data_IF_876717742819
#
_entry.id   IF_876717742819
#
_cell.length_a   1.000
_cell.length_b   1.000
_cell.length_c   1.000
_cell.angle_alpha   90.00
_cell.angle_beta   90.00
_cell.angle_gamma   90.00
#
_symmetry.space_group_name_H-M   'P 1'
#
loop_
_entity.id
_entity.type
_entity.pdbx_description
1 polymer ?
#
# COMPACT_ATOMS: atom_id res chain seq x y z
N UNK A 1 18.86 28.56 21.47
CA UNK A 1 19.47 27.91 21.68
C UNK A 1 19.13 26.64 22.32
N UNK A 2 18.02 25.68 23.39
CA UNK A 2 17.29 24.92 23.45
C UNK A 2 16.49 24.32 22.86
N UNK A 3 15.43 24.71 21.92
CA UNK A 3 15.20 24.53 20.69
C UNK A 3 15.67 23.82 19.31
N UNK A 4 16.72 24.70 19.04
CA UNK A 4 17.78 24.49 18.47
C UNK A 4 18.30 22.86 18.18
N UNK A 5 18.72 23.20 19.49
CA UNK A 5 19.93 21.83 20.37
C UNK A 5 18.68 20.63 20.23
N UNK A 6 17.50 20.52 20.69
CA UNK A 6 16.37 19.66 20.02
C UNK A 6 16.35 19.03 19.04
N UNK A 7 15.97 19.75 18.18
CA UNK A 7 15.76 20.16 16.93
C UNK A 7 17.02 19.04 16.28
N UNK A 8 18.28 19.53 16.28
CA UNK A 8 19.63 18.71 15.73
C UNK A 8 19.68 17.43 16.47
N UNK A 9 18.97 17.20 17.55
CA UNK A 9 19.46 15.42 18.14
C UNK A 9 17.91 14.73 17.56
N UNK A 10 17.00 15.27 17.32
CA UNK A 10 15.67 14.62 16.79
C UNK A 10 16.29 14.36 15.11
N UNK A 11 16.66 15.23 14.13
CA UNK A 11 17.75 15.60 13.10
C UNK A 11 18.51 14.08 12.92
N UNK A 12 18.94 13.96 13.82
CA UNK A 12 20.32 13.38 14.01
C UNK A 12 19.75 11.64 14.05
N UNK A 13 19.12 11.61 15.06
CA UNK A 13 18.27 10.33 15.59
C UNK A 13 17.40 10.20 14.33
N UNK A 14 16.92 10.49 13.78
CA UNK A 14 15.91 10.33 12.22
C UNK A 14 17.13 10.01 11.32
N UNK A 15 18.28 10.60 11.14
CA UNK A 15 19.26 10.31 10.01
C UNK A 15 20.02 8.53 10.69
N UNK A 16 19.78 8.26 12.34
CA UNK A 16 20.73 7.62 12.53
C UNK A 16 19.95 6.11 12.41
N UNK A 17 17.99 6.20 12.19
CA UNK A 17 17.44 5.30 12.44
C UNK A 17 17.10 5.35 10.79
N UNK A 18 17.00 6.29 10.16
CA UNK A 18 17.13 6.10 8.52
C UNK A 18 18.05 5.27 7.91
N UNK A 19 19.77 5.50 8.53
CA UNK A 19 21.03 4.42 8.18
C UNK A 19 20.64 3.31 8.81
N UNK A 20 20.56 2.92 9.77
CA UNK A 20 20.23 1.55 10.53
C UNK A 20 19.36 0.79 9.97
N UNK A 21 18.55 0.98 8.98
CA UNK A 21 18.19 -0.06 7.98
C UNK A 21 18.62 -0.84 6.76
N UNK A 22 20.26 -0.73 6.81
CA UNK A 22 20.90 -1.11 5.55
C UNK A 22 21.09 -2.70 5.91
N UNK A 23 20.33 -3.45 6.15
CA UNK A 23 20.50 -4.75 6.70
C UNK A 23 20.19 -5.90 5.63
N UNK A 24 21.13 -6.52 4.66
CA UNK A 24 20.93 -7.48 3.97
C UNK A 24 19.98 -7.15 2.54
N UNK A 25 20.83 -7.08 1.41
CA UNK A 25 19.57 -7.41 -0.37
C UNK A 25 19.03 -8.38 -0.01
N UNK A 26 17.67 -8.90 0.60
CA UNK A 26 16.86 -9.82 0.51
C UNK A 26 15.77 -9.55 -0.08
N UNK A 27 15.14 -10.14 -1.29
CA UNK A 27 13.83 -9.86 -1.73
C UNK A 27 12.69 -9.56 -0.96
N UNK A 28 11.90 -8.74 -1.48
CA UNK A 28 10.90 -8.61 -0.71
C UNK A 28 9.54 -9.93 -1.35
N UNK A 29 8.73 -10.38 -0.09
CA UNK A 29 7.47 -11.00 -0.54
C UNK A 29 6.41 -10.59 0.02
N UNK A 30 6.37 -9.17 0.37
CA UNK A 30 5.05 -8.56 0.61
C UNK A 30 5.39 -7.05 0.26
N UNK A 31 4.38 -6.84 -0.03
CA UNK A 31 4.30 -5.20 0.23
C UNK A 31 3.17 -4.01 -0.04
N UNK A 32 2.81 -3.52 0.95
CA UNK A 32 2.15 -2.38 1.55
C UNK A 32 1.46 -1.91 -0.03
N UNK A 33 0.26 -1.44 0.07
CA UNK A 33 -0.02 -0.66 -1.36
C UNK A 33 -0.98 0.35 -0.92
N UNK A 34 -1.29 1.61 -1.16
CA UNK A 34 -1.81 2.93 -0.98
C UNK A 34 -3.61 2.39 -0.49
N UNK A 35 -3.09 3.25 0.92
CA UNK A 35 -4.69 3.14 1.77
C UNK A 35 -5.96 3.58 0.54
N UNK A 36 -7.01 3.20 0.64
CA UNK A 36 -7.99 3.92 -0.07
C UNK A 36 -9.01 4.38 0.48
N UNK A 37 -8.92 5.87 1.10
CA UNK A 37 -9.71 6.37 1.98
C UNK A 37 -10.60 7.79 1.47
N UNK A 38 -11.59 7.15 0.50
CA UNK A 38 -12.44 7.92 -0.50
C UNK A 38 -12.97 9.60 0.18
N UNK A 39 -13.57 9.05 1.70
CA UNK A 39 -14.20 9.72 2.07
C UNK A 39 -15.34 10.03 1.76
N UNK A 40 -16.26 9.34 0.79
CA UNK A 40 -17.93 9.47 -0.03
C UNK A 40 -18.44 10.10 1.33
N UNK A 41 -19.40 11.04 0.94
CA UNK A 41 -20.55 11.96 1.75
C UNK A 41 -22.06 11.41 1.44
N UNK A 42 -22.24 10.81 0.34
CA UNK A 42 -23.61 10.75 0.02
C UNK A 42 -24.00 10.15 -1.48
N UNK A 43 -24.66 9.38 -1.75
CA UNK A 43 -24.91 8.28 -3.19
C UNK A 43 -24.42 8.91 -4.43
N UNK A 44 -24.09 8.46 -5.00
CA UNK A 44 -23.59 8.88 -6.62
C UNK A 44 -22.14 9.90 -6.53
N UNK A 45 -21.78 9.70 -5.35
CA UNK A 45 -20.21 10.58 -4.97
C UNK A 45 -19.06 8.99 -5.56
N UNK A 46 -18.39 9.82 -6.49
CA UNK A 46 -17.17 8.75 -6.66
C UNK A 46 -15.98 9.40 -6.60
N UNK A 47 -14.44 8.74 -6.22
CA UNK A 47 -13.46 8.70 -6.05
C UNK A 47 -12.22 8.50 -6.57
N UNK A 48 -11.88 8.86 -7.33
CA UNK A 48 -10.83 8.54 -8.11
C UNK A 48 -9.07 8.82 -7.89
N UNK A 49 -8.10 8.03 -7.78
CA UNK A 49 -6.89 8.49 -7.37
C UNK A 49 -5.87 7.60 -8.31
N UNK A 50 -4.90 8.44 -8.76
CA UNK A 50 -3.27 7.89 -9.49
C UNK A 50 -2.19 7.90 -8.76
N UNK A 51 -1.73 7.40 -8.14
CA UNK A 51 -0.27 7.80 -7.69
C UNK A 51 0.82 6.67 -7.97
N UNK A 52 2.30 7.77 -7.20
CA UNK A 52 3.33 6.64 -7.22
C UNK A 52 3.25 6.46 -5.68
N UNK A 53 4.03 5.26 -5.63
CA UNK A 53 4.35 5.12 -4.12
C UNK A 53 5.75 4.89 -4.55
N UNK A 54 6.17 4.35 -3.14
CA UNK A 54 8.08 4.04 -3.42
C UNK A 54 7.98 3.33 -1.28
N UNK A 55 8.27 2.13 -1.67
CA UNK A 55 8.46 1.67 -0.49
C UNK A 55 10.31 1.95 0.16
N UNK A 56 11.03 0.21 0.65
CA UNK A 56 12.34 0.24 1.06
C UNK A 56 12.87 -0.46 -0.33
N UNK A 57 11.91 -1.00 -0.61
CA UNK A 57 12.65 -1.98 -2.03
C UNK A 57 12.14 -1.72 -3.56
N UNK A 58 10.42 -1.55 -3.36
CA UNK A 58 10.03 -1.69 -4.39
C UNK A 58 9.28 -0.10 -4.48
N UNK A 59 8.99 0.53 -6.06
CA UNK A 59 8.30 1.87 -5.90
C UNK A 59 6.98 1.18 -7.23
N UNK A 60 6.06 1.70 -7.29
CA UNK A 60 4.94 1.27 -8.02
C UNK A 60 3.92 2.43 -8.61
N UNK A 61 3.28 1.98 -9.39
CA UNK A 61 2.12 3.24 -9.68
C UNK A 61 0.88 2.03 -9.36
N UNK A 62 0.19 2.84 -8.86
CA UNK A 62 -1.36 2.92 -8.25
C UNK A 62 -2.19 3.66 -8.87
N UNK A 63 -3.54 2.91 -9.26
CA UNK A 63 -4.92 3.61 -9.34
C UNK A 63 -5.67 2.92 -8.32
N UNK A 64 -7.10 4.17 -8.36
CA UNK A 64 -7.50 3.45 -7.03
C UNK A 64 -9.60 4.05 -7.52
N UNK A 65 -10.40 3.78 -7.37
CA UNK A 65 -11.56 4.21 -7.58
C UNK A 65 -12.67 3.68 -6.60
N UNK A 66 -13.55 4.93 -5.81
CA UNK A 66 -14.38 4.10 -5.12
C UNK A 66 -15.82 4.74 -5.70
N UNK A 67 -16.86 4.32 -5.23
CA UNK A 67 -18.55 4.57 -5.84
C UNK A 67 -19.27 4.86 -4.57
N UNK A 68 -20.01 5.66 -4.34
CA UNK A 68 -21.05 5.65 -3.18
C UNK A 68 -22.70 4.79 -3.84
N UNK A 69 -22.84 3.51 -3.38
CA UNK A 69 -24.04 2.88 -4.05
C UNK A 69 -25.43 3.82 -3.05
N UNK A 70 -25.00 3.67 -1.97
CA UNK A 70 -26.31 4.66 -1.11
C UNK A 70 -25.39 5.37 -0.26
N UNK A 71 -26.14 6.16 0.56
CA UNK A 71 -25.68 7.57 1.39
C UNK A 71 -24.74 6.76 2.26
N UNK A 72 -24.81 5.34 2.88
CA UNK A 72 -24.03 4.78 3.78
C UNK A 72 -22.89 3.61 2.84
N UNK A 73 -23.76 2.71 2.11
CA UNK A 73 -22.63 1.63 0.98
C UNK A 73 -21.25 2.44 -0.06
N UNK A 74 -20.53 1.99 0.45
CA UNK A 74 -19.23 2.29 -1.17
C UNK A 74 -18.94 0.91 -1.46
N UNK A 75 -18.71 1.00 -2.57
CA UNK A 75 -17.67 -0.04 -3.30
C UNK A 75 -16.50 0.68 -3.49
N UNK A 76 -15.35 -0.40 -3.90
CA UNK A 76 -14.33 0.55 -4.15
C UNK A 76 -12.65 -0.84 -4.80
N UNK A 77 -12.34 -0.52 -5.97
CA UNK A 77 -10.95 -0.88 -6.38
C UNK A 77 -9.81 -0.34 -6.23
N UNK A 78 -8.88 -1.23 -6.05
CA UNK A 78 -7.52 -0.93 -6.44
C UNK A 78 -5.98 -1.88 -7.55
N UNK A 79 -5.86 -0.82 -7.90
CA UNK A 79 -4.72 -2.22 -8.88
C UNK A 79 -3.12 -1.15 -8.58
N UNK A 80 -2.52 -2.04 -8.35
CA UNK A 80 -1.39 -1.18 -8.34
C UNK A 80 0.12 -2.37 -9.10
N UNK A 81 0.85 -2.13 -9.51
CA UNK A 81 2.13 -2.93 -10.70
C UNK A 81 3.33 -1.47 -10.18
N UNK A 82 4.26 -2.67 -9.41
CA UNK A 82 5.62 -2.00 -8.49
C UNK A 82 6.70 -2.95 -9.28
N UNK A 83 8.11 -2.09 -8.88
CA UNK A 83 9.23 -2.27 -9.73
C UNK A 83 10.39 -2.39 -8.20
N UNK A 84 11.69 -2.71 -8.50
CA UNK A 84 12.62 -2.77 -7.64
C UNK A 84 13.40 -1.34 -7.98
N UNK A 85 13.99 -0.78 -6.79
CA UNK A 85 14.33 0.66 -6.33
C UNK A 85 15.98 0.20 -6.79
N UNK A 86 16.15 -1.46 -5.84
CA UNK A 86 17.81 -1.58 -6.14
C UNK A 86 17.80 -1.97 -7.02
N UNK A 87 19.05 -2.04 -7.78
CA UNK A 87 20.71 -2.51 -8.53
C UNK A 87 21.50 -2.77 -8.17
N UNK A 88 21.65 -4.14 -7.27
CA UNK A 88 23.35 -4.32 -6.97
C UNK A 88 24.26 -4.20 -8.27
N UNK A 89 25.72 -3.72 -7.86
CA UNK A 89 26.65 -3.52 -8.49
C UNK A 89 27.56 -3.86 -7.60
N UNK A 90 27.80 -5.58 -7.92
CA UNK A 90 29.16 -6.42 -7.02
C UNK A 90 30.21 -6.53 -8.08
N UNK A 91 31.24 -5.88 -8.11
CA UNK A 91 32.90 -6.20 -8.93
C UNK A 91 32.72 -6.48 -10.31
N UNK A 92 32.53 -5.05 -10.95
CA UNK A 92 33.30 -5.40 -12.61
C UNK A 92 32.12 -6.11 -13.41
N UNK A 93 30.89 -6.72 -12.73
CA UNK A 93 29.47 -7.67 -13.54
C UNK A 93 28.77 -7.29 -12.90
N UNK A 94 27.78 -6.55 -13.32
CA UNK A 94 26.05 -6.60 -13.23
C UNK A 94 25.27 -7.48 -12.82
N UNK A 95 25.36 -8.37 -12.00
CA UNK A 95 24.23 -9.05 -11.82
C UNK A 95 23.18 -8.04 -11.71
N UNK A 96 22.14 -7.79 -12.51
CA UNK A 96 21.11 -7.25 -12.28
C UNK A 96 19.64 -7.95 -11.82
N UNK A 97 19.69 -8.06 -10.17
CA UNK A 97 18.69 -9.19 -9.53
C UNK A 97 17.62 -7.93 -9.54
N UNK A 98 16.37 -7.98 -9.18
CA UNK A 98 15.23 -7.11 -9.38
C UNK A 98 13.87 -8.05 -8.86
N UNK A 99 12.86 -6.98 -8.48
CA UNK A 99 11.46 -7.20 -7.78
C UNK A 99 10.14 -6.71 -9.47
N UNK A 100 9.62 -7.43 -9.35
CA UNK A 100 8.25 -7.01 -10.05
C UNK A 100 7.08 -7.50 -9.36
N UNK A 101 6.26 -6.39 -9.57
CA UNK A 101 4.85 -6.89 -8.24
C UNK A 101 3.81 -6.58 -8.85
N UNK A 102 2.60 -7.03 -8.85
CA UNK A 102 1.25 -6.83 -9.24
C UNK A 102 0.08 -6.72 -8.22
N UNK A 103 -0.73 -6.16 -8.12
CA UNK A 103 -1.87 -6.20 -6.94
C UNK A 103 -3.18 -5.49 -7.78
N UNK A 104 -4.62 -6.30 -7.67
CA UNK A 104 -5.65 -5.99 -7.96
C UNK A 104 -6.10 -5.95 -6.36
N UNK A 105 -7.09 -5.33 -5.97
CA UNK A 105 -7.91 -5.02 -4.62
C UNK A 105 -9.62 -4.98 -4.94
N UNK A 106 -10.76 -5.39 -4.55
CA UNK A 106 -11.34 -4.97 -4.52
C UNK A 106 -12.31 -5.18 -3.15
N UNK A 107 -13.44 -4.69 -2.72
CA UNK A 107 -13.67 -4.17 -1.30
C UNK A 107 -15.30 -3.64 -1.46
N UNK A 108 -15.90 -3.77 -0.21
CA UNK A 108 -17.07 -2.45 0.16
C UNK A 108 -17.51 -2.67 1.30
N UNK A 109 -17.97 -1.30 1.59
CA UNK A 109 -17.99 -1.00 2.81
C UNK A 109 -19.05 -0.02 3.22
N UNK A 110 -18.82 0.42 4.77
CA UNK A 110 -20.04 1.31 5.28
C UNK A 110 -19.27 2.77 5.29
N UNK A 111 -19.84 4.19 5.30
CA UNK A 111 -19.52 5.41 5.54
C UNK A 111 -20.76 6.09 5.94
N UNK A 112 -20.19 6.77 7.01
CA UNK A 112 -21.02 7.92 7.65
C UNK A 112 -20.76 9.17 7.32
N UNK A 113 -20.96 10.28 7.34
CA UNK A 113 -20.86 11.55 7.96
C UNK A 113 -21.66 11.73 8.88
N UNK A 114 -20.06 13.05 9.30
CA UNK A 114 -20.49 13.13 11.27
C UNK A 114 -20.06 14.93 10.89
N UNK A 115 -20.19 15.89 12.47
CA UNK A 115 -19.95 16.94 12.24
C UNK A 115 -19.95 18.05 11.17
N UNK A 116 -20.59 17.66 9.66
CA UNK A 116 -20.84 18.08 8.69
C UNK A 116 -19.53 18.00 7.76
N UNK A 117 -18.15 17.91 8.13
CA UNK A 117 -17.56 17.07 7.74
C UNK A 117 -16.40 15.99 7.79
N UNK A 118 -16.82 15.56 8.67
CA UNK A 118 -16.25 14.50 8.94
C UNK A 118 -16.64 13.11 8.24
N UNK A 119 -15.92 12.25 8.36
CA UNK A 119 -16.70 10.88 7.74
C UNK A 119 -15.84 9.88 8.30
N UNK A 120 -16.46 9.06 9.06
CA UNK A 120 -16.33 7.50 9.31
C UNK A 120 -16.00 6.76 8.11
N UNK A 121 -15.36 5.66 8.22
CA UNK A 121 -15.76 5.04 7.05
C UNK A 121 -14.70 3.42 7.69
N UNK A 122 -15.26 2.07 7.16
CA UNK A 122 -14.83 0.65 7.39
C UNK A 122 -15.18 -0.12 6.12
N UNK A 123 -14.04 -0.34 4.87
CA UNK A 123 -13.72 -0.83 4.03
C UNK A 123 -13.88 -2.74 4.52
N UNK A 124 -14.30 -3.52 3.45
CA UNK A 124 -13.34 -4.68 3.65
C UNK A 124 -13.35 -5.13 2.40
N UNK A 125 -12.57 -6.13 2.05
CA UNK A 125 -12.66 -6.65 0.74
C UNK A 125 -11.61 -7.90 0.62
N UNK A 126 -10.97 -8.19 -0.75
CA UNK A 126 -10.15 -9.14 -1.12
C UNK A 126 -9.47 -8.99 -2.41
N UNK A 127 -7.94 -9.04 -2.04
CA UNK A 127 -6.77 -8.54 -2.71
C UNK A 127 -6.20 -9.72 -3.93
N UNK A 128 -5.77 -9.80 -4.77
CA UNK A 128 -4.96 -11.03 -5.52
C UNK A 128 -3.36 -10.10 -6.01
N UNK A 129 -2.27 -10.70 -5.17
CA UNK A 129 -1.06 -10.23 -5.52
C UNK A 129 -0.23 -11.08 -6.42
N UNK A 130 0.74 -11.51 -7.19
CA UNK A 130 2.22 -11.74 -7.33
C UNK A 130 3.20 -10.90 -7.04
N UNK A 131 4.16 -11.59 -7.10
CA UNK A 131 5.58 -11.02 -6.39
C UNK A 131 7.07 -11.86 -7.32
N UNK A 132 7.55 -11.10 -8.49
CA UNK A 132 8.27 -12.01 -9.53
C UNK A 132 9.57 -11.84 -8.63
N UNK A 133 10.30 -12.28 -8.22
CA UNK A 133 11.81 -11.91 -8.07
C UNK A 133 12.80 -12.56 -9.05
N UNK A 134 14.13 -12.09 -10.08
CA UNK A 134 15.10 -12.47 -10.35
C UNK A 134 15.88 -12.15 -9.82
N UNK A 135 17.19 -13.31 -9.62
CA UNK A 135 18.12 -13.38 -9.06
C UNK A 135 19.52 -13.15 -10.09
N UNK A 136 19.52 -13.00 -10.97
CA UNK A 136 20.56 -12.72 -12.50
C UNK A 136 19.82 -12.11 -13.52
N UNK A 137 21.18 -11.51 -13.99
CA UNK A 137 20.51 -10.47 -15.63
C UNK A 137 19.73 -11.35 -16.05
N UNK A 138 20.05 -13.15 -16.28
CA UNK A 138 19.41 -13.64 -17.46
C UNK A 138 18.02 -13.91 -16.95
N UNK A 139 17.61 -13.68 -15.92
CA UNK A 139 16.68 -14.30 -15.04
C UNK A 139 16.58 -15.69 -15.08
N UNK A 140 17.49 -16.32 -15.19
CA UNK A 140 17.82 -17.78 -15.24
C UNK A 140 17.41 -18.61 -13.79
N UNK A 141 17.46 -17.63 -12.54
CA UNK A 141 17.35 -17.97 -11.39
C UNK A 141 16.16 -17.06 -10.62
N UNK A 142 15.25 -17.64 -10.24
CA UNK A 142 14.07 -16.39 -10.45
C UNK A 142 12.61 -16.81 -9.51
N UNK A 143 12.20 -16.37 -8.71
CA UNK A 143 11.02 -16.77 -7.55
C UNK A 143 9.51 -16.12 -8.00
N UNK A 144 8.22 -17.26 -8.27
CA UNK A 144 7.24 -16.41 -8.25
C UNK A 144 6.28 -16.93 -7.38
N UNK A 145 5.88 -15.66 -6.71
CA UNK A 145 5.03 -15.82 -5.18
C UNK A 145 3.57 -14.84 -5.47
N UNK A 146 2.33 -16.11 -5.33
CA UNK A 146 1.37 -15.77 -5.28
C UNK A 146 0.56 -15.71 -4.33
N UNK A 147 -0.45 -14.41 -3.89
CA UNK A 147 -0.70 -14.70 -2.67
C UNK A 147 -2.06 -13.85 -2.93
N UNK A 148 -3.31 -14.38 -1.73
CA UNK A 148 -4.89 -13.15 -1.56
C UNK A 148 -4.40 -12.72 -0.57
N UNK A 149 -5.01 -11.91 -0.30
CA UNK A 149 -5.21 -10.48 1.08
C UNK A 149 -6.22 -10.45 1.21
N UNK A 150 -7.33 -10.96 2.36
CA UNK A 150 -8.40 -10.16 2.73
C UNK A 150 -8.52 -9.44 3.90
N UNK A 151 -8.64 -7.92 3.84
CA UNK A 151 -8.90 -7.20 4.79
C UNK A 151 -10.18 -5.96 5.44
N UNK A 152 -9.86 -5.86 6.42
CA UNK A 152 -11.04 -4.59 6.83
C UNK A 152 -10.13 -3.53 7.32
N UNK A 153 -10.39 -2.42 6.40
CA UNK A 153 -9.63 -1.19 7.12
C UNK A 153 -10.79 0.27 7.47
N UNK A 154 -10.97 0.21 8.84
CA UNK A 154 -11.71 1.47 9.63
C UNK A 154 -10.62 2.56 9.04
N UNK A 155 -11.19 3.48 8.67
CA UNK A 155 -11.06 4.86 8.99
C UNK A 155 -11.42 6.22 9.50
N UNK A 156 -11.25 6.99 9.59
CA UNK A 156 -11.89 8.19 10.03
C UNK A 156 -11.12 9.53 9.31
N UNK A 157 -11.92 10.63 8.68
CA UNK A 157 -11.10 11.63 7.82
C UNK A 157 -11.97 13.44 8.16
N UNK A 158 -11.67 14.20 7.33
CA UNK A 158 -12.33 15.07 7.13
C UNK A 158 -12.35 15.58 5.50
N UNK A 159 -13.26 15.50 5.45
CA UNK A 159 -13.62 16.35 3.98
C UNK A 159 -13.99 17.83 3.59
N UNK A 160 -13.04 18.82 3.11
CA UNK A 160 -12.99 20.13 2.41
C UNK A 160 -12.92 20.25 1.56
N UNK A 161 -13.40 21.70 0.99
CA UNK A 161 -13.44 22.36 0.02
C UNK A 161 -11.91 22.31 -0.60
N UNK A 162 -10.52 22.44 0.23
CA UNK A 162 -9.44 22.81 -0.22
C UNK A 162 -8.08 21.70 0.59
N UNK A 163 -8.41 21.12 1.43
CA UNK A 163 -7.99 20.47 2.10
C UNK A 163 -8.90 19.02 2.34
N UNK A 164 -8.17 17.66 2.20
CA UNK A 164 -8.59 16.49 3.02
C UNK A 164 -7.55 15.92 4.20
N UNK A 165 -7.84 15.19 5.36
CA UNK A 165 -7.17 14.51 5.90
C UNK A 165 -7.76 13.03 6.38
N UNK A 166 -7.16 12.32 6.41
CA UNK A 166 -7.84 11.27 6.69
C UNK A 166 -6.78 10.15 7.92
N UNK A 167 -7.29 9.16 8.71
CA UNK A 167 -6.62 8.13 9.55
C UNK A 167 -6.97 7.09 8.71
N UNK A 168 -6.38 5.90 8.59
CA UNK A 168 -6.72 4.59 8.55
C UNK A 168 -5.81 3.46 8.91
N UNK A 169 -6.52 2.67 9.24
CA UNK A 169 -5.75 1.53 9.77
C UNK A 169 -6.29 -0.14 9.12
N UNK A 170 -5.69 -0.68 8.66
CA UNK A 170 -5.62 -1.90 7.38
C UNK A 170 -5.49 -2.87 8.53
N UNK A 171 -6.40 -4.09 9.04
CA UNK A 171 -5.85 -5.06 8.93
C UNK A 171 -6.04 -6.24 8.05
N UNK A 172 -4.91 -6.67 8.05
CA UNK A 172 -5.15 -7.72 6.99
C UNK A 172 -4.44 -9.13 7.43
N UNK A 173 -4.81 -10.20 6.17
CA UNK A 173 -4.72 -11.41 6.57
C UNK A 173 -4.16 -12.11 5.01
N UNK A 174 -2.62 -12.48 5.14
CA UNK A 174 -1.95 -12.48 3.77
C UNK A 174 -2.11 -13.91 3.65
N UNK A 175 -2.61 -14.64 2.26
CA UNK A 175 -2.28 -16.11 2.66
C UNK A 175 -1.70 -16.76 1.12
N UNK A 176 -0.28 -17.36 0.96
CA UNK A 176 0.16 -17.47 -0.18
C UNK A 176 0.31 -19.08 -0.60
N UNK A 177 -0.97 -19.13 -1.55
CA UNK A 177 -0.96 -20.18 -2.48
C UNK A 177 -0.60 -20.96 -3.28
N UNK A 178 0.53 -20.09 -4.05
CA UNK A 178 1.64 -20.74 -4.98
C UNK A 178 2.87 -20.04 -5.06
N UNK A 179 4.04 -20.66 -4.27
CA UNK A 179 5.51 -20.19 -4.25
C UNK A 179 6.20 -21.12 -5.33
N UNK A 180 6.57 -20.85 -6.65
CA UNK A 180 7.62 -21.33 -7.14
C UNK A 180 8.98 -20.72 -7.68
N UNK A 181 10.04 -21.54 -6.56
CA UNK A 181 11.17 -20.88 -6.70
C UNK A 181 11.92 -21.88 -7.89
N UNK A 182 12.92 -20.99 -9.01
CA UNK A 182 13.06 -22.16 -10.09
C UNK A 182 14.67 -21.32 -9.60
N UNK A 183 15.83 -22.44 -9.95
CA UNK A 183 16.83 -22.65 -9.75
C UNK A 183 17.46 -21.74 -9.29
N UNK A 184 17.20 -21.37 -7.70
CA UNK A 184 17.38 -20.79 -6.73
C UNK A 184 18.07 -21.69 -5.59
N UNK A 185 19.48 -21.43 -6.01
CA UNK A 185 20.82 -21.98 -5.49
C UNK A 185 21.63 -21.34 -4.41
N UNK A 186 22.52 -21.52 -3.92
CA UNK A 186 23.50 -20.85 -2.76
C UNK A 186 23.74 -19.62 -2.62
N UNK A 187 23.53 -19.35 -4.00
CA UNK A 187 23.73 -17.89 -4.61
C UNK A 187 23.20 -16.55 -4.39
N UNK A 188 21.84 -17.58 -3.73
CA UNK A 188 20.75 -16.00 -3.22
C UNK A 188 20.52 -16.88 -1.66
N UNK A 189 21.36 -17.67 -0.76
CA UNK A 189 21.06 -18.33 0.36
C UNK A 189 20.67 -17.72 1.58
N UNK A 190 20.10 -16.18 1.62
CA UNK A 190 18.96 -15.43 2.30
C UNK A 190 17.35 -15.83 1.20
N UNK A 191 17.43 -15.89 0.12
CA UNK A 191 16.18 -15.66 -0.33
C UNK A 191 15.49 -17.11 -0.81
N UNK A 192 16.61 -18.44 -0.57
CA UNK A 192 16.58 -19.51 -0.59
C UNK A 192 15.75 -20.00 1.06
N UNK A 193 16.57 -19.28 2.02
CA UNK A 193 15.73 -19.51 2.96
C UNK A 193 14.60 -18.48 3.30
N UNK A 194 14.29 -17.70 3.06
CA UNK A 194 12.74 -16.95 3.16
C UNK A 194 11.75 -17.51 2.18
N UNK A 195 12.00 -18.00 1.24
CA UNK A 195 11.22 -19.21 0.30
C UNK A 195 10.99 -20.35 0.91
N UNK A 196 11.82 -20.75 1.93
CA UNK A 196 11.63 -22.20 3.04
C UNK A 196 11.03 -22.06 3.77
N UNK A 197 10.91 -20.38 4.54
CA UNK A 197 9.78 -20.35 5.51
C UNK A 197 8.60 -19.90 5.03
N UNK A 198 8.58 -18.88 4.12
CA UNK A 198 7.27 -18.78 3.56
C UNK A 198 6.39 -20.44 2.87
N UNK A 199 7.16 -21.24 2.55
CA UNK A 199 6.50 -22.74 2.07
C UNK A 199 6.00 -23.09 2.90
N UNK A 200 6.80 -23.33 4.57
CA UNK A 200 6.43 -23.80 5.95
C UNK A 200 5.10 -22.94 6.47
N UNK A 201 5.11 -21.39 6.49
CA UNK A 201 4.15 -20.90 6.53
C UNK A 201 3.57 -19.98 5.82
N UNK A 202 2.64 -20.51 5.16
CA UNK A 202 1.71 -19.20 3.93
C UNK A 202 0.93 -18.41 4.58
N UNK A 203 0.52 -18.02 5.99
CA UNK A 203 -0.66 -17.39 6.72
C UNK A 203 -0.13 -16.62 7.48
N UNK A 204 -0.51 -15.15 7.43
CA UNK A 204 0.29 -14.05 7.80
C UNK A 204 -0.66 -12.95 7.80
N UNK A 205 -0.21 -12.17 9.33
CA UNK A 205 -1.73 -11.51 9.40
C UNK A 205 -0.57 -9.71 9.58
N UNK A 206 -1.23 -8.39 9.38
CA UNK A 206 -0.49 -7.57 9.19
C UNK A 206 -1.58 -6.60 9.77
N UNK A 207 -1.08 -5.28 10.69
CA UNK A 207 -1.70 -4.19 10.48
C UNK A 207 -0.68 -3.03 10.26
N UNK A 208 -1.66 -2.72 9.50
CA UNK A 208 -1.18 -1.29 8.62
C UNK A 208 -2.02 -0.19 8.61
N UNK A 209 -0.95 0.59 9.78
CA UNK A 209 -1.79 2.42 9.36
C UNK A 209 -1.76 3.14 8.70
N UNK A 210 -1.73 4.18 8.35
CA UNK A 210 -1.62 5.19 7.49
C UNK A 210 -2.44 6.67 7.38
N UNK A 211 -1.76 7.57 7.19
CA UNK A 211 -2.06 8.99 7.06
C UNK A 211 -2.14 9.39 5.40
N UNK A 212 -3.02 9.83 5.46
CA UNK A 212 -3.65 10.71 3.67
C UNK A 212 -3.79 12.11 4.59
N UNK A 213 -3.27 12.78 3.45
CA UNK A 213 -3.31 14.12 3.14
C UNK A 213 -3.63 14.60 1.91
N UNK A 214 -4.84 15.61 1.64
CA UNK A 214 -4.64 15.94 0.48
C UNK A 214 -5.10 17.74 0.40
N UNK A 215 -4.62 18.25 -0.94
CA UNK A 215 -4.46 19.67 -0.69
C UNK A 215 -4.82 19.85 -2.40
N UNK A 216 -6.10 21.08 -2.65
CA UNK A 216 -5.95 21.74 -3.71
C UNK A 216 -7.74 22.01 -4.41
N UNK A 217 -8.16 21.79 -4.54
CA UNK A 217 -9.55 22.70 -5.41
C UNK A 217 -10.28 21.42 -4.92
N UNK A 218 -11.85 21.62 -5.09
CA UNK A 218 -12.79 20.66 -4.82
C UNK A 218 -13.25 19.80 -5.17
N UNK A 219 -12.67 19.46 -6.80
CA UNK A 219 -12.60 18.40 -7.67
C UNK A 219 -11.33 17.81 -7.22
N UNK A 220 -10.09 18.67 -7.82
CA UNK A 220 -9.20 17.96 -7.96
C UNK A 220 -7.83 18.18 -6.71
N UNK A 221 -7.63 17.54 -6.65
CA UNK A 221 -6.82 17.92 -4.79
C UNK A 221 -5.36 16.43 -5.01
N UNK A 222 -4.20 16.93 -4.93
CA UNK A 222 -2.40 16.75 -4.87
C UNK A 222 -3.01 15.80 -3.66
N UNK A 223 -2.83 14.55 -3.42
CA UNK A 223 -2.31 13.64 -2.60
C UNK A 223 -0.83 13.33 -2.22
N UNK A 224 -0.77 12.96 -0.87
CA UNK A 224 0.15 12.44 0.07
C UNK A 224 -0.06 11.46 1.11
N UNK A 225 0.22 10.44 1.30
CA UNK A 225 -0.05 9.28 1.76
C UNK A 225 1.21 8.31 2.48
N UNK A 226 1.22 8.53 3.49
CA UNK A 226 2.55 7.63 4.31
C UNK A 226 1.84 6.35 5.34
N UNK A 227 2.16 5.45 5.19
CA UNK A 227 1.26 3.84 5.77
C UNK A 227 2.60 3.20 6.13
N UNK A 228 2.53 2.49 7.20
CA UNK A 228 3.70 1.48 7.35
C UNK A 228 2.89 0.09 8.00
N UNK A 229 3.64 -1.09 7.60
CA UNK A 229 2.83 -2.12 7.65
C UNK A 229 3.65 -3.19 8.60
N UNK A 230 3.10 -3.83 9.23
CA UNK A 230 3.57 -4.68 10.72
C UNK A 230 3.15 -5.54 10.87
N UNK A 231 3.93 -6.86 10.99
CA UNK A 231 3.65 -8.40 11.00
C UNK A 231 2.95 -8.10 12.71
N UNK A 232 1.62 -8.75 12.66
CA UNK A 232 1.13 -9.60 14.00
C UNK A 232 1.59 -10.87 14.48
N UNK A 233 2.02 -10.55 15.82
CA UNK A 233 2.14 -12.32 16.12
C UNK A 233 3.60 -12.87 16.09
N UNK A 234 4.13 -13.75 16.23
CA UNK A 234 5.33 -14.11 16.18
C UNK A 234 6.04 -14.54 14.84
N UNK A 235 5.18 -14.37 14.28
CA UNK A 235 5.59 -14.66 12.77
C UNK A 235 5.85 -13.48 11.78
N UNK A 236 7.27 -13.31 10.75
CA UNK A 236 7.89 -12.38 10.44
C UNK A 236 7.42 -13.08 8.56
N UNK A 237 7.40 -12.02 7.93
CA UNK A 237 7.36 -12.19 6.38
C UNK A 237 9.01 -11.04 6.10
N UNK A 238 9.45 -11.18 5.21
CA UNK A 238 10.29 -10.10 4.25
C UNK A 238 9.30 -9.38 3.27
N UNK A 239 9.34 -8.38 4.25
CA UNK A 239 8.31 -6.90 3.66
C UNK A 239 8.67 -5.91 3.90
N UNK A 240 8.52 -5.07 2.80
CA UNK A 240 8.52 -3.83 2.62
C UNK A 240 7.41 -2.86 3.67
N UNK A 241 8.43 -2.06 4.99
CA UNK A 241 7.55 -2.01 6.13
C UNK A 241 6.50 -0.63 5.85
N UNK A 242 7.62 0.43 5.20
CA UNK A 242 7.31 1.63 4.52
C UNK A 242 6.73 1.90 3.49
N UNK A 243 5.55 2.35 3.21
CA UNK A 243 4.66 3.20 1.88
C UNK A 243 4.49 4.47 1.80
N UNK A 244 5.04 5.18 0.92
CA UNK A 244 4.88 6.77 0.81
C UNK A 244 4.25 6.48 -0.73
N UNK A 245 3.36 7.33 -0.59
CA UNK A 245 2.86 7.61 -2.03
C UNK A 245 2.59 9.38 -1.70
N UNK A 246 2.42 9.86 -3.41
CA UNK A 246 1.96 10.77 -4.15
C UNK A 246 1.30 10.77 -5.51
N UNK A 247 0.27 11.77 -5.77
CA UNK A 247 -0.64 11.68 -6.93
C UNK A 247 -1.92 12.63 -6.35
N UNK A 248 -2.56 12.61 -7.65
CA UNK A 248 -3.67 12.93 -7.68
C UNK A 248 -4.97 12.27 -7.69
N UNK A 249 -6.14 12.61 -6.90
CA UNK A 249 -7.44 12.92 -6.23
C UNK A 249 -8.49 13.29 -6.78
N UNK A 250 -9.64 12.61 -7.81
CA UNK A 250 -10.25 13.22 -8.08
C UNK A 250 -11.54 12.91 -7.64
N UNK A 251 -12.43 13.81 -7.26
CA UNK A 251 -13.68 13.97 -6.45
C UNK A 251 -14.60 14.14 -7.45
N UNK A 252 -16.00 13.10 -8.12
CA UNK A 252 -16.36 13.52 -8.95
C UNK A 252 -18.35 13.02 -8.10
N UNK A 253 -19.24 14.04 -8.64
CA UNK A 253 -20.32 13.84 -7.99
C UNK A 253 -21.17 13.78 -9.35
N UNK A 254 -22.31 12.81 -9.32
CA UNK A 254 -23.18 12.48 -10.34
C UNK A 254 -24.48 13.28 -9.81
N UNK A 255 -25.15 14.39 -10.30
CA UNK A 255 -26.20 14.37 -9.67
C UNK A 255 -27.43 13.80 -10.63
N UNK A 256 -27.18 12.95 -11.54
CA UNK A 256 -28.25 12.33 -12.17
C UNK A 256 -29.10 11.25 -12.35
N UNK A 257 -29.10 10.69 -10.64
CA UNK A 257 -29.47 9.58 -10.50
C UNK A 257 -30.38 9.89 -9.31
N UNK A 258 -31.43 11.19 -8.58
CA UNK A 258 -32.05 11.41 -8.30
C UNK A 258 -33.54 11.62 -8.72
N UNK A 259 -33.51 12.00 -9.68
CA UNK A 259 -34.65 12.44 -10.39
C UNK A 259 -36.15 11.82 -10.95
N UNK A 260 -36.19 10.51 -10.81
CA UNK A 260 -36.84 9.48 -11.18
C UNK A 260 -37.35 8.70 -9.80
N UNK A 261 -38.01 9.78 -9.22
CA UNK A 261 -39.21 9.04 -8.09
C UNK A 261 -40.45 9.98 -8.12
N UNK A 262 -41.39 9.87 -9.02
CA UNK A 262 -42.87 10.64 -8.74
C UNK A 262 -43.71 9.99 -7.60
N UNK A 263 -44.00 11.45 -6.63
CA UNK A 263 -44.54 11.65 -5.56
C UNK A 263 -46.22 10.85 -6.18
#
# INVERSE_FOLDING_TARGET
MLIERTLLVLTRIFLFVFIAGISGCMHTYYTPNMHQTPLLQQKGEAAFTAALSTGEQVAAVEVAGAYALSDHIGIMVNASRGMGILTEQINDSVNEEGTRRYLVELGAGYFKTFAGKGVFEVYGGSSLGSIYNYYDTQELSYSTVKFNRFFIQPGIGRKGKNFDCAFSLRFASVYYYSINPHNVGPVASLDADALQLLRKDRFYLLAEPAFTFRVGFKAIKFQVQTGYSIGVGAKRIHQDNINFNTGISVNLFSKSLVQDRPE
#
